data_IF_931484779819
#
_entry.id   IF_931484779819
#
_cell.length_a   1.000
_cell.length_b   1.000
_cell.length_c   1.000
_cell.angle_alpha   90.00
_cell.angle_beta   90.00
_cell.angle_gamma   90.00
#
_symmetry.space_group_name_H-M   'P 1'
#
loop_
_entity.id
_entity.type
_entity.pdbx_description
1 polymer ?
#
# COMPACT_ATOMS: atom_id res chain seq x y z
N UNK A 1 -31.63 3.34 12.66
CA UNK A 1 -31.27 2.86 11.23
C UNK A 1 -29.76 3.97 10.86
N UNK A 2 -29.02 4.21 10.70
CA UNK A 2 -27.85 4.79 10.42
C UNK A 2 -28.47 6.00 9.27
N UNK A 3 -28.81 7.24 9.68
CA UNK A 3 -28.95 8.13 8.61
C UNK A 3 -27.75 8.39 7.22
N UNK A 4 -29.01 8.46 6.20
CA UNK A 4 -27.92 8.40 5.16
C UNK A 4 -27.24 9.33 4.79
N UNK A 5 -27.11 10.25 5.11
CA UNK A 5 -26.02 11.26 5.52
C UNK A 5 -24.86 11.06 5.64
N UNK A 6 -24.98 10.62 6.94
CA UNK A 6 -23.62 10.20 7.81
C UNK A 6 -23.25 9.10 6.73
N UNK A 7 -23.81 7.83 6.43
CA UNK A 7 -23.38 6.85 5.23
C UNK A 7 -22.91 7.37 4.51
N UNK A 8 -23.29 8.08 3.39
CA UNK A 8 -22.30 8.60 2.17
C UNK A 8 -21.29 9.37 2.38
N UNK A 9 -21.47 10.60 3.19
CA UNK A 9 -20.41 11.55 3.74
C UNK A 9 -19.29 10.65 4.98
N UNK A 10 -19.66 10.00 5.30
CA UNK A 10 -18.15 9.19 6.52
C UNK A 10 -17.62 8.13 4.69
N UNK A 11 -18.09 7.40 4.42
CA UNK A 11 -17.66 6.40 3.23
C UNK A 11 -17.12 7.05 2.57
N UNK A 12 -17.70 8.30 1.88
CA UNK A 12 -17.40 9.28 0.87
C UNK A 12 -15.84 9.59 1.14
N UNK A 13 -15.36 10.00 2.19
CA UNK A 13 -14.14 10.60 2.49
C UNK A 13 -12.80 9.73 2.66
N UNK A 14 -13.30 8.29 2.98
CA UNK A 14 -12.27 7.62 2.10
C UNK A 14 -11.87 7.31 1.21
N UNK A 15 -12.59 8.01 0.05
CA UNK A 15 -11.61 8.51 -1.14
C UNK A 15 -10.07 9.61 -1.23
N UNK A 16 -10.54 10.66 -0.44
CA UNK A 16 -9.51 11.95 -0.49
C UNK A 16 -8.61 10.87 0.26
N UNK A 17 -9.00 10.64 1.77
CA UNK A 17 -7.39 10.01 2.15
C UNK A 17 -6.77 8.94 1.85
N UNK A 18 -6.94 8.37 0.64
CA UNK A 18 -6.43 6.94 0.46
C UNK A 18 -5.86 7.34 -0.84
N UNK A 19 -6.81 8.73 -1.49
CA UNK A 19 -5.60 9.15 -2.54
C UNK A 19 -4.63 9.89 -2.29
N UNK A 20 -4.81 10.49 -1.25
CA UNK A 20 -3.70 10.95 -0.01
C UNK A 20 -2.57 10.04 0.09
N UNK A 21 -2.54 8.95 0.53
CA UNK A 21 -1.78 7.93 0.70
C UNK A 21 -1.24 7.26 -0.65
N UNK A 22 -1.77 7.18 -1.28
CA UNK A 22 -1.50 6.36 -2.79
C UNK A 22 -0.35 7.19 -3.87
N UNK A 23 -0.58 8.85 -3.26
CA UNK A 23 0.40 9.78 -4.15
C UNK A 23 1.73 10.06 -3.22
N UNK A 24 1.93 9.47 -2.09
CA UNK A 24 3.33 9.79 -1.45
C UNK A 24 3.38 8.35 -1.50
N UNK A 25 3.41 7.05 -0.88
CA UNK A 25 3.24 6.26 -1.39
C UNK A 25 3.97 5.48 -2.67
N UNK A 26 3.01 5.63 -3.57
CA UNK A 26 3.64 5.57 -5.10
C UNK A 26 4.53 6.05 -5.66
N UNK A 27 4.23 7.70 -5.43
CA UNK A 27 4.94 8.59 -6.51
C UNK A 27 6.33 9.35 -5.51
N UNK A 28 6.13 9.51 -4.22
CA UNK A 28 7.10 9.79 -3.68
C UNK A 28 8.87 9.78 -4.50
N UNK A 29 8.97 8.51 -4.01
CA UNK A 29 10.49 8.02 -4.36
C UNK A 29 10.80 8.25 -6.03
N UNK A 30 9.79 7.86 -6.88
CA UNK A 30 9.32 8.07 -8.16
C UNK A 30 9.54 9.62 -8.54
N UNK A 31 8.92 10.67 -8.15
CA UNK A 31 9.27 12.21 -8.06
C UNK A 31 10.71 12.30 -7.73
N UNK A 32 10.95 11.90 -6.74
CA UNK A 32 12.41 12.32 -6.10
C UNK A 32 13.91 11.80 -7.17
N UNK A 33 13.30 10.52 -7.62
CA UNK A 33 14.23 9.63 -8.41
C UNK A 33 14.60 10.75 -10.29
N UNK A 34 12.86 11.35 -10.37
CA UNK A 34 13.05 11.17 -11.94
C UNK A 34 12.74 13.33 -11.86
N UNK A 35 13.03 13.85 -10.79
CA UNK A 35 13.20 15.33 -10.79
C UNK A 35 14.17 16.17 -9.65
N UNK A 36 14.81 14.92 -8.64
CA UNK A 36 15.75 15.61 -7.93
C UNK A 36 17.46 14.94 -8.46
N UNK A 37 18.08 16.01 -8.18
CA UNK A 37 19.64 16.20 -8.73
C UNK A 37 20.12 15.50 -7.36
N UNK A 38 20.11 13.85 -6.83
CA UNK A 38 20.55 13.24 -5.87
C UNK A 38 21.88 12.67 -6.32
N UNK A 39 23.11 12.49 -5.30
CA UNK A 39 23.98 11.31 -5.59
C UNK A 39 23.28 10.09 -5.17
N UNK A 40 24.26 8.85 -5.01
CA UNK A 40 23.32 7.87 -4.87
C UNK A 40 23.46 8.08 -3.01
N UNK A 41 24.61 8.21 -2.75
CA UNK A 41 24.85 8.53 -1.34
C UNK A 41 23.31 8.89 -0.78
N UNK A 42 22.95 10.15 -1.14
CA UNK A 42 21.89 10.67 -0.85
C UNK A 42 20.50 10.03 -1.07
N UNK A 43 20.20 9.56 -1.99
CA UNK A 43 19.23 8.39 -2.71
C UNK A 43 19.32 7.48 -1.41
N UNK A 44 20.26 6.86 -1.05
CA UNK A 44 20.43 5.61 -0.39
C UNK A 44 20.26 6.38 1.14
N UNK A 45 20.27 7.32 1.56
CA UNK A 45 20.24 7.80 3.04
C UNK A 45 18.24 7.66 2.82
N UNK A 46 18.20 8.40 1.81
CA UNK A 46 16.70 8.86 1.72
C UNK A 46 16.11 7.46 2.19
N UNK A 47 16.30 6.19 1.57
CA UNK A 47 16.18 5.21 1.76
C UNK A 47 15.80 4.41 2.89
N UNK A 48 17.08 4.91 3.88
CA UNK A 48 17.55 4.61 4.91
C UNK A 48 16.24 5.08 6.36
N UNK A 49 16.37 6.73 5.62
CA UNK A 49 15.06 7.48 6.59
C UNK A 49 13.84 6.82 6.50
N UNK A 50 13.43 6.62 5.29
CA UNK A 50 12.13 5.83 5.40
C UNK A 50 11.42 4.85 6.08
N UNK A 51 13.10 3.58 6.02
CA UNK A 51 13.33 2.39 7.07
C UNK A 51 12.17 2.70 8.30
N UNK A 52 13.53 3.80 8.89
CA UNK A 52 13.62 4.36 10.35
C UNK A 52 12.31 5.28 10.72
N UNK A 53 11.37 5.64 9.77
CA UNK A 53 10.44 6.44 9.76
C UNK A 53 9.17 5.40 9.73
N UNK A 54 9.05 4.18 9.00
CA UNK A 54 8.84 2.97 9.51
C UNK A 54 8.27 2.45 11.03
N UNK A 55 9.99 2.43 11.55
CA UNK A 55 9.45 2.06 12.95
C UNK A 55 8.87 2.93 14.32
N UNK A 56 9.02 4.06 13.23
CA UNK A 56 8.14 5.45 14.17
C UNK A 56 6.96 5.16 14.19
N UNK A 57 6.41 4.77 12.87
CA UNK A 57 4.97 4.51 13.12
C UNK A 57 4.49 3.22 13.50
N UNK A 58 5.31 2.56 14.48
CA UNK A 58 5.49 1.13 15.08
C UNK A 58 4.48 1.91 16.69
N UNK A 59 5.68 2.65 16.49
CA UNK A 59 5.52 3.64 17.80
C UNK A 59 4.52 4.66 17.76
N UNK A 60 3.92 5.01 17.25
CA UNK A 60 2.94 6.59 16.92
C UNK A 60 1.76 5.84 16.43
N UNK A 61 1.50 4.70 16.42
CA UNK A 61 0.03 4.21 15.99
C UNK A 61 -0.27 4.24 16.87
N UNK A 62 0.08 3.08 18.42
CA UNK A 62 -0.28 3.19 19.47
C UNK A 62 -0.78 4.67 20.34
N UNK A 63 0.08 5.13 20.14
CA UNK A 63 0.35 6.32 21.28
C UNK A 63 -0.44 7.65 20.68
N UNK A 64 -0.75 7.99 19.15
CA UNK A 64 -2.34 8.39 18.50
C UNK A 64 -3.75 7.70 19.31
N UNK A 65 -3.82 6.51 19.14
CA UNK A 65 -4.75 5.90 19.66
C UNK A 65 -4.92 5.90 21.31
N UNK A 66 -4.36 6.28 22.35
CA UNK A 66 -4.02 6.41 23.66
C UNK A 66 -4.71 8.15 23.47
N UNK A 67 -3.42 9.09 22.83
CA UNK A 67 -4.14 10.44 22.47
C UNK A 67 -5.62 10.65 22.04
N UNK A 68 -6.46 9.86 21.18
CA UNK A 68 -7.73 10.71 20.71
C UNK A 68 -8.34 9.93 21.86
N UNK A 69 -8.07 8.52 22.52
CA UNK A 69 -9.09 7.99 23.77
C UNK A 69 -9.12 8.93 24.52
N UNK A 70 -8.06 9.84 24.76
CA UNK A 70 -7.75 10.30 26.30
C UNK A 70 -8.51 12.10 26.03
N UNK A 71 -9.22 11.98 24.81
CA UNK A 71 -9.27 13.77 24.37
C UNK A 71 -11.12 13.70 24.45
N UNK A 72 -11.16 14.97 24.98
CA UNK A 72 -12.65 15.43 25.61
C UNK A 72 -13.16 16.79 24.74
N UNK A 73 -13.02 16.44 23.44
CA UNK A 73 -12.88 17.68 22.87
C UNK A 73 -14.83 17.78 22.76
N UNK A 74 -15.33 19.16 22.54
CA UNK A 74 -16.39 19.75 22.64
C UNK A 74 -17.54 19.41 20.60
N UNK A 75 -16.55 19.19 20.39
CA UNK A 75 -17.11 18.42 18.67
C UNK A 75 -17.03 17.01 18.43
N UNK A 76 -16.89 16.33 18.84
CA UNK A 76 -16.99 14.81 19.11
C UNK A 76 -15.63 14.36 19.58
N UNK A 77 -15.43 12.66 19.40
CA UNK A 77 -14.13 12.27 20.10
C UNK A 77 -13.25 12.15 19.11
N UNK A 78 -14.00 11.96 17.65
CA UNK A 78 -12.70 11.90 16.40
C UNK A 78 -12.49 12.82 15.31
N UNK A 79 -13.86 13.46 15.28
CA UNK A 79 -14.09 14.14 14.03
C UNK A 79 -12.78 15.48 14.21
N UNK A 80 -12.63 16.08 15.45
CA UNK A 80 -11.33 17.48 15.16
C UNK A 80 -10.41 16.62 14.92
N UNK A 81 -9.51 15.33 15.26
CA UNK A 81 -8.69 14.76 14.92
C UNK A 81 -8.75 14.75 13.69
N UNK A 82 -9.69 14.31 12.73
CA UNK A 82 -9.93 13.63 11.59
C UNK A 82 -9.47 15.00 11.11
N UNK A 83 -10.14 16.52 11.24
CA UNK A 83 -9.67 17.53 10.56
C UNK A 83 -8.44 17.87 10.68
N UNK A 84 -7.84 17.98 11.64
CA UNK A 84 -6.34 18.70 11.98
C UNK A 84 -5.12 17.78 11.71
N UNK A 85 -5.40 16.23 11.52
CA UNK A 85 -4.96 15.26 11.01
C UNK A 85 -5.12 15.61 9.23
N UNK A 86 -5.91 15.81 8.58
CA UNK A 86 -6.27 16.03 6.97
C UNK A 86 -5.58 17.65 7.11
N UNK A 87 -5.80 18.37 7.44
CA UNK A 87 -5.30 19.96 6.94
C UNK A 87 -3.70 20.07 6.76
N UNK A 88 -3.39 19.14 8.36
CA UNK A 88 -1.81 19.04 8.31
C UNK A 88 -0.99 18.24 7.30
N UNK A 89 -1.42 17.16 7.16
CA UNK A 89 -1.15 16.25 6.02
C UNK A 89 -1.27 16.65 4.85
N UNK A 90 -1.97 17.56 4.25
CA UNK A 90 -2.20 17.94 3.23
C UNK A 90 -1.27 19.34 2.80
N UNK A 91 -0.78 20.11 3.92
CA UNK A 91 0.63 21.18 3.83
C UNK A 91 1.64 19.86 3.74
N UNK A 92 1.48 19.16 4.24
CA UNK A 92 3.08 18.50 4.62
C UNK A 92 3.30 17.55 3.08
N UNK A 93 2.09 17.34 2.46
CA UNK A 93 1.68 16.59 0.74
C UNK A 93 2.49 17.62 0.05
N UNK A 94 1.61 18.83 0.25
CA UNK A 94 2.15 19.98 -0.87
C UNK A 94 3.70 20.20 -0.65
N UNK A 95 4.08 20.51 0.86
CA UNK A 95 5.40 20.96 0.82
C UNK A 95 6.44 19.00 0.31
N UNK A 96 6.05 18.29 0.57
CA UNK A 96 7.21 17.07 0.20
C UNK A 96 7.32 17.14 -1.63
N UNK A 97 5.88 17.55 -2.25
CA UNK A 97 6.19 18.29 -3.73
C UNK A 97 6.79 18.82 -4.46
N UNK A 98 6.90 20.17 -3.59
CA UNK A 98 6.88 21.45 -4.12
C UNK A 98 8.21 21.89 -3.45
N UNK A 99 9.30 21.77 -2.36
CA UNK A 99 10.08 22.46 -1.61
C UNK A 99 11.43 21.75 -1.99
N UNK A 100 12.03 22.03 -2.87
CA UNK A 100 13.19 21.84 -3.37
C UNK A 100 14.82 21.63 -3.25
N UNK A 101 14.77 22.70 -2.16
CA UNK A 101 16.44 22.12 -1.13
C UNK A 101 17.78 21.31 -2.12
N UNK A 102 18.60 21.71 -2.48
CA UNK A 102 19.70 20.48 -3.10
C UNK A 102 20.90 19.78 -2.09
N UNK A 103 21.31 18.78 -2.72
CA UNK A 103 22.04 17.91 -1.93
C UNK A 103 21.47 17.68 -0.54
N UNK A 104 22.58 17.47 0.18
CA UNK A 104 22.29 17.26 1.71
C UNK A 104 21.28 17.65 2.31
N UNK A 105 20.70 18.77 2.22
CA UNK A 105 19.84 19.75 2.60
C UNK A 105 18.57 19.67 2.31
N UNK A 106 18.27 18.74 0.85
CA UNK A 106 17.40 18.00 0.87
C UNK A 106 16.74 16.66 1.57
N UNK A 107 17.89 15.89 1.98
CA UNK A 107 17.54 14.60 2.62
C UNK A 107 17.43 15.29 4.08
N UNK A 108 17.88 16.16 4.49
CA UNK A 108 17.27 16.62 6.32
C UNK A 108 15.90 16.69 5.70
N UNK A 109 15.54 17.63 4.93
CA UNK A 109 14.06 18.70 4.67
C UNK A 109 13.08 17.25 4.54
N UNK A 110 13.55 16.01 3.53
CA UNK A 110 12.97 15.16 3.07
C UNK A 110 12.79 14.08 4.80
N UNK A 111 13.70 14.08 5.55
CA UNK A 111 13.69 13.41 6.66
C UNK A 111 12.81 13.48 7.62
N UNK A 112 12.07 15.43 7.95
CA UNK A 112 11.69 15.97 8.74
C UNK A 112 10.08 15.81 8.09
N UNK A 113 10.00 16.16 6.52
CA UNK A 113 8.99 16.11 6.18
C UNK A 113 8.00 14.99 5.88
N UNK A 114 9.05 13.79 5.77
CA UNK A 114 8.50 12.51 5.68
C UNK A 114 8.36 12.28 6.75
N UNK A 115 8.54 12.06 8.45
CA UNK A 115 7.98 12.14 9.67
C UNK A 115 6.98 12.11 9.93
N UNK A 116 7.14 13.94 9.66
CA UNK A 116 5.45 14.97 9.61
C UNK A 116 4.28 14.17 8.82
N UNK A 117 4.26 13.48 7.42
CA UNK A 117 3.44 13.07 6.78
C UNK A 117 3.39 11.39 7.42
N UNK A 118 3.92 10.81 8.35
CA UNK A 118 3.88 9.60 8.57
C UNK A 118 3.08 9.83 9.81
N UNK A 119 3.20 11.03 10.61
CA UNK A 119 2.43 11.46 11.77
C UNK A 119 1.02 11.83 11.88
N UNK A 120 0.82 13.26 11.16
CA UNK A 120 -0.53 13.87 10.19
C UNK A 120 -1.37 12.61 9.99
N UNK A 121 -0.83 11.53 9.28
CA UNK A 121 -1.39 10.71 8.29
C UNK A 121 -2.04 9.86 9.17
N UNK A 122 -1.13 9.58 10.64
CA UNK A 122 -1.53 8.39 11.68
C UNK A 122 -3.30 9.34 12.37
N UNK A 123 -2.64 10.62 13.07
CA UNK A 123 -3.33 10.90 13.32
C UNK A 123 -5.26 11.16 12.44
N UNK A 124 -5.40 11.45 11.16
CA UNK A 124 -6.53 11.28 10.61
C UNK A 124 -6.78 9.54 10.47
N UNK A 125 -6.10 9.05 10.21
CA UNK A 125 -6.19 7.41 9.76
C UNK A 125 -6.69 6.57 10.87
N UNK A 126 -6.29 6.90 12.24
CA UNK A 126 -6.99 6.26 13.10
C UNK A 126 -8.15 6.86 13.88
N UNK A 127 -8.46 8.19 13.88
CA UNK A 127 -9.26 8.50 14.14
C UNK A 127 -10.56 8.47 12.84
N UNK A 128 -9.96 8.50 11.51
CA UNK A 128 -11.16 7.96 10.17
C UNK A 128 -11.54 6.34 11.41
N UNK A 129 -10.77 5.43 11.35
CA UNK A 129 -11.28 3.70 11.79
C UNK A 129 -11.58 3.85 13.08
N UNK A 130 -11.40 4.81 13.89
CA UNK A 130 -11.82 4.62 15.55
C UNK A 130 -13.53 5.12 15.38
N UNK A 131 -13.66 6.20 14.77
CA UNK A 131 -15.02 6.94 14.61
C UNK A 131 -16.51 5.93 13.94
N UNK A 132 -16.03 4.57 12.95
CA UNK A 132 -16.79 3.49 12.51
C UNK A 132 -17.84 3.10 13.66
N UNK A 133 -16.82 2.57 14.97
CA UNK A 133 -17.87 1.67 15.93
C UNK A 133 -18.88 2.97 16.46
N UNK A 134 -18.41 4.21 16.50
CA UNK A 134 -19.44 5.14 16.84
C UNK A 134 -20.41 5.80 16.17
N UNK A 135 -20.58 4.99 14.71
CA UNK A 135 -21.40 5.32 13.84
C UNK A 135 -22.64 4.49 14.01
N UNK A 136 -22.20 3.77 14.18
CA UNK A 136 -23.30 2.82 14.77
C UNK A 136 -23.05 1.38 15.47
N UNK A 137 -24.06 0.93 16.19
CA UNK A 137 -24.22 -0.41 17.06
C UNK A 137 -24.05 -1.45 16.59
N UNK A 138 -25.07 -1.51 15.61
CA UNK A 138 -25.87 -2.56 14.58
C UNK A 138 -24.36 -3.09 13.71
N UNK A 139 -23.81 -4.54 13.89
CA UNK A 139 -23.09 -5.14 13.28
C UNK A 139 -23.14 -5.17 11.38
N UNK A 140 -24.66 -4.96 11.33
CA UNK A 140 -24.93 -5.37 10.14
C UNK A 140 -24.70 -3.94 9.12
N UNK A 141 -24.78 -2.60 9.68
CA UNK A 141 -24.88 -1.53 9.39
C UNK A 141 -23.30 -1.01 9.31
N UNK A 142 -22.61 -1.57 10.24
CA UNK A 142 -21.01 -1.28 10.54
C UNK A 142 -20.49 -2.31 8.88
N UNK A 143 -21.20 -3.30 8.60
CA UNK A 143 -20.04 -4.27 7.59
C UNK A 143 -20.45 -3.50 6.27
N UNK A 144 -21.71 -3.11 6.06
CA UNK A 144 -22.19 -1.96 5.32
C UNK A 144 -21.39 -1.07 4.87
N UNK A 145 -21.16 -0.53 5.98
CA UNK A 145 -20.13 0.96 5.85
C UNK A 145 -18.42 0.59 5.66
N UNK A 146 -18.44 -0.31 5.96
CA UNK A 146 -16.55 -1.04 5.59
C UNK A 146 -16.60 -1.59 4.25
N UNK A 147 -18.06 -2.13 3.69
CA UNK A 147 -18.10 -2.18 2.44
C UNK A 147 -18.21 -1.14 1.47
N UNK A 148 -19.01 -0.22 1.84
CA UNK A 148 -18.49 1.08 1.01
C UNK A 148 -17.75 1.71 0.54
N UNK A 149 -16.68 1.56 1.75
CA UNK A 149 -15.37 2.33 2.29
C UNK A 149 -14.38 1.76 1.43
N UNK A 150 -14.77 0.07 1.25
CA UNK A 150 -13.47 -0.14 0.13
C UNK A 150 -13.85 0.09 -0.65
N UNK A 151 -14.82 0.53 -1.25
CA UNK A 151 -15.10 1.04 -3.06
C UNK A 151 -14.35 2.10 -2.67
N UNK A 152 -14.83 3.03 -1.77
CA UNK A 152 -14.31 4.55 -1.98
C UNK A 152 -12.66 4.48 -1.81
N UNK A 153 -12.43 3.64 -1.06
CA UNK A 153 -10.69 3.62 -1.13
C UNK A 153 -9.96 3.19 -2.01
N UNK A 154 -10.76 2.36 -3.13
CA UNK A 154 -10.23 1.75 -4.37
C UNK A 154 -10.16 3.08 -5.28
N UNK A 155 -11.50 3.80 -5.32
CA UNK A 155 -11.61 5.14 -6.51
C UNK A 155 -10.64 5.70 -5.78
N UNK A 156 -10.27 6.20 -4.86
CA UNK A 156 -8.60 7.20 -4.20
C UNK A 156 -7.73 6.80 -4.89
N UNK A 157 -7.60 4.99 -4.50
CA UNK A 157 -5.94 4.69 -4.72
C UNK A 157 -5.63 4.74 -6.31
N UNK A 158 -6.61 3.77 -7.45
CA UNK A 158 -6.77 3.97 -8.81
C UNK A 158 -6.84 5.20 -9.23
N UNK A 159 -7.67 6.30 -9.01
CA UNK A 159 -7.48 7.15 -9.35
C UNK A 159 -6.08 7.69 -9.26
N UNK A 160 -5.76 8.32 -8.31
CA UNK A 160 -4.30 8.59 -8.05
C UNK A 160 -3.27 7.43 -9.10
N UNK A 161 -3.45 6.14 -8.50
CA UNK A 161 -1.85 5.41 -9.41
C UNK A 161 -2.22 5.02 -11.33
N UNK A 162 -3.49 5.84 -11.61
CA UNK A 162 -3.71 5.48 -12.69
C UNK A 162 -3.20 6.99 -13.13
N UNK A 163 -4.26 7.99 -12.94
CA UNK A 163 -3.96 9.29 -13.62
C UNK A 163 -2.37 10.04 -13.77
N UNK A 164 -1.57 9.82 -12.34
CA UNK A 164 -0.34 10.21 -12.30
C UNK A 164 0.41 10.10 -13.13
N UNK A 165 0.75 8.82 -13.37
CA UNK A 165 1.73 8.41 -15.01
C UNK A 165 1.85 9.30 -16.17
N UNK A 166 0.32 8.98 -16.42
CA UNK A 166 -0.13 10.12 -17.40
C UNK A 166 0.44 11.23 -17.57
N UNK A 167 0.39 11.98 -16.86
CA UNK A 167 0.70 13.55 -17.17
C UNK A 167 1.37 13.93 -16.81
N UNK A 168 2.57 13.25 -16.08
CA UNK A 168 4.16 14.00 -15.04
C UNK A 168 5.82 14.06 -16.59
N UNK A 169 5.30 12.77 -17.29
CA UNK A 169 6.61 13.01 -18.23
C UNK A 169 6.76 14.24 -19.11
N UNK A 170 7.88 14.42 -19.45
CA UNK A 170 7.94 15.72 -19.92
C UNK A 170 7.83 17.39 -19.40
N UNK A 171 7.18 17.50 -17.58
CA UNK A 171 7.55 18.47 -17.36
C UNK A 171 7.11 17.84 -15.58
N UNK A 172 7.81 17.06 -15.01
CA UNK A 172 7.60 15.89 -14.10
C UNK A 172 7.30 17.19 -12.71
N UNK A 173 8.34 18.28 -12.40
CA UNK A 173 8.10 19.04 -11.70
C UNK A 173 7.27 19.74 -11.26
N UNK A 174 6.35 19.80 -12.26
CA UNK A 174 5.21 20.90 -12.06
C UNK A 174 4.11 20.15 -11.84
N UNK A 175 3.68 18.77 -13.06
CA UNK A 175 3.04 17.93 -12.67
C UNK A 175 2.78 17.63 -11.71
N UNK A 176 3.80 16.63 -10.84
CA UNK A 176 3.64 16.21 -9.48
C UNK A 176 3.52 17.19 -8.71
N UNK A 177 3.83 18.96 -8.71
CA UNK A 177 3.44 19.45 -7.84
C UNK A 177 1.99 19.84 -7.85
N UNK A 178 1.34 20.19 -9.12
CA UNK A 178 0.17 20.09 -9.85
C UNK A 178 -0.83 18.54 -9.27
N UNK A 179 -0.63 17.87 -9.07
CA UNK A 179 -1.27 16.79 -8.79
C UNK A 179 -0.93 16.58 -6.96
N UNK A 180 -0.25 17.04 -6.45
CA UNK A 180 0.39 16.56 -5.08
C UNK A 180 -0.63 18.09 -4.86
N UNK A 181 -1.10 18.83 -4.91
CA UNK A 181 -2.08 20.01 -4.92
C UNK A 181 -2.96 20.06 -4.98
N UNK A 182 -3.43 19.23 -5.98
CA UNK A 182 -4.40 18.78 -6.70
C UNK A 182 -5.73 17.34 -5.57
N UNK A 183 -4.45 16.71 -5.39
CA UNK A 183 -4.87 15.50 -4.41
C UNK A 183 -5.05 15.97 -2.64
N UNK A 184 -4.43 17.17 -2.45
CA UNK A 184 -4.43 17.74 -0.90
C UNK A 184 -5.52 18.41 -0.70
N UNK A 185 -6.07 18.99 -1.95
CA UNK A 185 -7.32 19.72 -1.88
C UNK A 185 -8.51 18.69 -1.75
N UNK A 186 -8.45 17.72 -2.96
CA UNK A 186 -9.67 16.42 -2.61
C UNK A 186 -9.36 15.87 -1.19
N UNK A 187 -8.60 15.67 -0.96
CA UNK A 187 -8.43 15.04 1.01
C UNK A 187 -9.09 15.73 1.22
N UNK A 188 -8.61 17.63 1.60
CA UNK A 188 -9.52 18.68 2.68
C UNK A 188 -11.17 18.18 2.65
N UNK A 189 -11.29 18.61 0.92
CA UNK A 189 -12.81 18.35 0.47
C UNK A 189 -13.74 17.02 0.66
N UNK A 190 -13.15 15.83 0.98
CA UNK A 190 -14.06 15.04 0.81
C UNK A 190 -13.57 14.56 2.86
N UNK A 191 -12.57 14.61 3.50
CA UNK A 191 -12.33 15.13 4.81
C UNK A 191 -13.01 16.03 5.62
N UNK A 192 -13.33 17.02 4.94
CA UNK A 192 -15.12 18.07 5.51
C UNK A 192 -16.53 17.34 4.99
N UNK A 193 -16.52 16.86 4.30
CA UNK A 193 -17.48 15.50 3.85
C UNK A 193 -17.98 15.02 5.18
N UNK A 194 -17.72 14.65 5.92
CA UNK A 194 -16.98 13.14 6.74
C UNK A 194 -17.42 14.17 8.15
N UNK A 195 -16.30 15.46 8.01
CA UNK A 195 -16.66 15.89 9.68
C UNK A 195 -17.97 17.10 9.39
N UNK A 196 -18.51 17.18 8.62
CA UNK A 196 -19.59 18.28 8.64
C UNK A 196 -20.82 16.64 8.42
N UNK A 197 -20.63 15.71 7.79
CA UNK A 197 -21.78 15.34 7.33
C UNK A 197 -21.46 14.37 8.34
N UNK A 198 -21.12 13.39 9.11
CA UNK A 198 -20.97 12.24 9.97
C UNK A 198 -21.48 13.00 11.21
N UNK A 199 -22.11 12.06 12.17
CA UNK A 199 -22.71 12.81 13.32
C UNK A 199 -22.02 11.21 14.17
N UNK A 200 -21.21 11.90 15.23
CA UNK A 200 -20.66 10.75 16.44
C UNK A 200 -22.08 10.44 17.00
N UNK A 201 -22.30 8.85 17.26
CA UNK A 201 -23.19 8.75 18.53
C UNK A 201 -22.50 8.87 20.06
N UNK A 202 -23.74 10.22 20.81
CA UNK A 202 -23.30 9.94 22.49
C UNK A 202 -22.88 8.03 22.87
N UNK A 203 -21.30 8.04 22.97
CA UNK A 203 -21.15 6.98 23.56
C UNK A 203 -21.68 6.78 24.77
N UNK A 204 -22.52 6.08 24.85
CA UNK A 204 -23.12 4.99 26.18
C UNK A 204 -21.60 4.08 26.42
N UNK A 205 -21.24 4.13 27.03
CA UNK A 205 -19.27 3.56 27.58
C UNK A 205 -19.64 2.04 27.01
N UNK A 206 -19.01 1.65 26.39
CA UNK A 206 -19.17 0.72 25.46
C UNK A 206 -18.02 0.09 26.45
N UNK A 207 -17.98 -1.42 27.26
CA UNK A 207 -17.19 -1.69 27.89
C UNK A 207 -15.89 -1.44 27.77
N UNK A 208 -15.18 -1.13 28.61
CA UNK A 208 -13.26 -0.81 28.71
C UNK A 208 -13.33 -2.12 28.03
N UNK A 209 -12.44 -1.74 26.93
CA UNK A 209 -11.29 -2.84 25.66
C UNK A 209 -10.47 -2.69 27.00
N UNK A 210 -10.01 -3.29 27.30
CA UNK A 210 -8.96 -4.22 28.23
C UNK A 210 -7.92 -3.22 27.50
N UNK A 211 -6.65 -1.69 28.23
CA UNK A 211 -5.85 -1.35 27.81
C UNK A 211 -4.77 -2.18 27.84
N UNK A 212 -4.49 -3.15 26.73
CA UNK A 212 -3.47 -3.88 26.05
C UNK A 212 -2.43 -3.02 26.07
N UNK A 213 -1.22 -3.19 26.88
CA UNK A 213 -0.33 -2.94 26.37
C UNK A 213 0.91 -3.62 25.51
N UNK A 214 1.79 -2.83 24.94
CA UNK A 214 2.23 -3.10 24.24
C UNK A 214 3.05 -4.37 23.70
N UNK A 215 3.69 -4.26 25.49
CA UNK A 215 4.07 -6.10 26.03
C UNK A 215 3.23 -6.84 25.98
N UNK A 216 2.00 -6.54 26.14
CA UNK A 216 0.78 -7.97 26.24
C UNK A 216 0.22 -8.33 24.74
N UNK A 217 0.54 -7.09 23.96
CA UNK A 217 0.05 -7.88 22.34
C UNK A 217 1.58 -8.66 22.05
N UNK A 218 2.73 -7.97 22.00
CA UNK A 218 3.84 -9.07 21.84
C UNK A 218 4.18 -10.16 22.28
N UNK A 219 3.27 -10.60 24.16
CA UNK A 219 3.39 -11.52 24.47
C UNK A 219 2.40 -12.45 23.89
N UNK A 220 0.62 -12.00 23.35
CA UNK A 220 0.08 -12.33 23.07
C UNK A 220 0.18 -13.49 21.03
N UNK A 221 0.89 -12.28 20.40
CA UNK A 221 1.73 -12.59 19.24
C UNK A 221 2.29 -13.67 19.38
N UNK A 222 3.70 -13.27 20.24
CA UNK A 222 4.84 -15.12 20.71
C UNK A 222 4.18 -15.97 21.09
N UNK A 223 2.97 -15.74 21.86
CA UNK A 223 2.50 -17.09 22.24
C UNK A 223 1.65 -18.18 21.03
N UNK A 224 0.84 -17.43 19.92
CA UNK A 224 0.44 -18.29 19.48
C UNK A 224 1.16 -18.36 17.83
N UNK A 225 1.20 -19.80 17.94
CA UNK A 225 2.52 -20.72 16.68
C UNK A 225 1.63 -19.90 15.59
N UNK A 226 0.46 -20.29 15.65
CA UNK A 226 -0.19 -20.24 13.78
C UNK A 226 -0.46 -19.11 13.52
N UNK A 227 -0.54 -18.15 14.42
CA UNK A 227 -0.85 -16.72 14.20
C UNK A 227 0.55 -16.22 13.91
N UNK A 228 1.72 -15.99 14.53
CA UNK A 228 3.38 -16.15 13.58
C UNK A 228 3.15 -16.36 12.85
N UNK A 229 2.83 -17.93 12.36
CA UNK A 229 3.00 -18.34 10.76
C UNK A 229 2.05 -17.55 9.93
N UNK A 230 0.88 -17.14 10.29
CA UNK A 230 0.18 -16.18 9.34
C UNK A 230 0.51 -15.25 8.86
N UNK A 231 0.84 -14.53 10.42
CA UNK A 231 1.79 -13.13 10.08
C UNK A 231 2.73 -12.97 9.47
N UNK A 232 4.35 -14.11 9.41
CA UNK A 232 4.96 -13.93 8.69
C UNK A 232 4.58 -14.03 6.91
N UNK A 233 3.92 -14.74 7.09
CA UNK A 233 3.38 -15.65 5.62
C UNK A 233 3.12 -14.16 4.85
N UNK A 234 1.82 -13.29 5.63
CA UNK A 234 1.34 -12.45 4.93
C UNK A 234 1.82 -10.85 4.59
N UNK A 235 3.25 -10.81 5.61
CA UNK A 235 4.57 -10.04 5.26
C UNK A 235 5.44 -10.30 4.14
N UNK A 236 5.60 -11.53 4.06
CA UNK A 236 6.39 -12.76 2.88
C UNK A 236 5.54 -12.35 1.34
N UNK A 237 4.44 -12.51 1.73
CA UNK A 237 3.15 -12.17 0.18
C UNK A 237 3.77 -10.73 -0.03
N UNK A 238 3.28 -9.53 0.93
CA UNK A 238 3.15 -8.82 0.61
C UNK A 238 4.21 -7.91 0.04
N UNK A 239 5.45 -8.35 0.95
CA UNK A 239 7.00 -7.72 -0.05
C UNK A 239 7.04 -8.11 -1.70
N UNK A 240 6.14 -9.65 -1.58
CA UNK A 240 6.22 -10.13 -3.08
C UNK A 240 5.34 -9.85 -4.27
N UNK A 241 3.88 -9.15 -3.57
CA UNK A 241 3.24 -8.26 -4.47
C UNK A 241 2.97 -7.05 -4.56
N UNK A 242 4.27 -6.11 -3.83
CA UNK A 242 3.74 -5.31 -3.91
C UNK A 242 4.64 -4.25 -4.98
N UNK A 243 6.11 -5.50 -5.06
CA UNK A 243 6.96 -4.68 -5.49
C UNK A 243 6.74 -5.00 -7.30
N UNK A 244 6.30 -5.31 -7.99
CA UNK A 244 5.73 -5.32 -9.30
C UNK A 244 5.30 -4.33 -9.28
N UNK A 245 3.89 -3.65 -8.59
CA UNK A 245 3.27 -2.19 -8.76
C UNK A 245 4.90 -1.19 -8.71
N UNK A 246 5.73 -1.15 -8.12
CA UNK A 246 6.47 -0.53 -7.51
C UNK A 246 8.05 0.20 -8.95
N UNK A 247 8.25 -1.07 -9.39
CA UNK A 247 8.48 -1.23 -10.21
C UNK A 247 8.26 -0.81 -11.66
N UNK A 248 6.89 -0.50 -11.85
CA UNK A 248 5.95 -0.87 -12.92
C UNK A 248 6.48 0.62 -13.70
N UNK A 249 6.74 1.52 -13.16
CA UNK A 249 7.10 3.45 -13.78
C UNK A 249 8.22 3.21 -14.55
N UNK A 250 9.40 2.41 -13.44
CA UNK A 250 10.68 2.16 -14.16
C UNK A 250 10.71 1.12 -15.45
N UNK A 251 9.77 0.36 -15.12
CA UNK A 251 9.83 -1.23 -16.45
C UNK A 251 9.11 -0.60 -17.26
N UNK A 252 8.12 0.26 -17.63
CA UNK A 252 7.20 1.10 -18.54
C UNK A 252 8.15 1.78 -19.36
N UNK A 253 8.97 2.70 -18.36
CA UNK A 253 10.00 3.98 -18.82
C UNK A 253 11.23 3.21 -19.76
N UNK A 254 11.91 2.22 -19.19
CA UNK A 254 13.29 1.83 -19.68
C UNK A 254 12.68 0.53 -20.74
N UNK A 255 11.60 -0.15 -20.54
CA UNK A 255 11.36 -0.85 -21.69
C UNK A 255 10.50 -0.50 -22.95
N UNK A 256 9.83 0.83 -23.35
CA UNK A 256 8.49 1.42 -23.72
C UNK A 256 9.26 3.16 -24.49
N UNK A 257 10.12 3.26 -23.27
CA UNK A 257 10.43 4.45 -23.58
C UNK A 257 10.14 5.31 -22.54
N UNK A 258 10.48 6.43 -22.32
CA UNK A 258 10.02 7.77 -21.26
C UNK A 258 8.58 8.33 -21.52
N UNK A 259 8.25 8.74 -23.35
CA UNK A 259 7.46 9.35 -23.65
C UNK A 259 5.94 8.40 -23.84
N UNK A 260 5.83 7.42 -23.98
CA UNK A 260 5.04 5.68 -23.79
C UNK A 260 4.91 5.53 -22.48
N UNK A 261 6.18 5.13 -21.68
CA UNK A 261 5.59 4.58 -20.60
C UNK A 261 4.84 5.12 -19.71
N UNK A 262 4.66 6.27 -19.51
CA UNK A 262 2.49 6.89 -18.26
C UNK A 262 1.61 6.13 -19.05
N UNK A 263 1.47 5.87 -20.31
CA UNK A 263 0.28 5.26 -20.65
C UNK A 263 0.22 3.89 -20.39
N UNK A 264 1.43 3.01 -20.68
CA UNK A 264 1.32 1.71 -20.53
C UNK A 264 1.16 1.35 -18.68
N UNK A 265 1.46 2.42 -18.13
CA UNK A 265 1.38 2.14 -16.26
C UNK A 265 0.12 2.50 -15.96
N UNK A 266 -0.41 3.36 -16.73
CA UNK A 266 -2.10 3.31 -16.85
C UNK A 266 -2.77 2.22 -17.18
N UNK A 267 -2.63 1.58 -18.13
CA UNK A 267 -3.32 0.20 -18.32
C UNK A 267 -2.94 -0.53 -17.69
N UNK A 268 -1.67 -1.03 -17.27
CA UNK A 268 -0.93 -1.84 -16.39
C UNK A 268 -1.30 -2.20 -15.16
N UNK A 269 -1.74 -0.58 -14.49
CA UNK A 269 -2.73 0.04 -13.34
C UNK A 269 -4.09 -0.60 -13.38
N UNK A 270 -5.06 -0.68 -14.41
CA UNK A 270 -6.09 -0.97 -14.74
C UNK A 270 -6.38 -2.67 -14.67
N UNK A 271 -5.59 -3.11 -15.65
CA UNK A 271 -5.53 -4.58 -15.11
C UNK A 271 -5.57 -5.23 -13.89
N UNK A 272 -4.50 -4.45 -13.07
CA UNK A 272 -3.95 -4.89 -11.07
C UNK A 272 -5.57 -4.44 -10.51
N UNK A 273 -6.40 -3.45 -11.30
CA UNK A 273 -7.54 -2.83 -10.40
C UNK A 273 -8.75 -4.18 -10.56
N UNK A 274 -8.54 -4.75 -12.38
CA UNK A 274 -9.34 -5.74 -12.72
C UNK A 274 -9.00 -6.91 -12.00
N UNK A 275 -7.77 -7.52 -12.14
CA UNK A 275 -7.47 -8.68 -11.69
C UNK A 275 -7.84 -8.95 -10.21
N UNK A 276 -7.57 -7.31 -9.10
CA UNK A 276 -8.09 -7.87 -8.05
C UNK A 276 -9.14 -7.99 -7.53
N UNK A 277 -10.10 -7.71 -8.11
CA UNK A 277 -12.01 -7.41 -8.04
C UNK A 277 -12.24 -8.42 -8.53
N UNK A 278 -11.62 -9.22 -9.36
CA UNK A 278 -12.29 -10.33 -10.03
C UNK A 278 -11.94 -11.57 -9.09
N UNK A 279 -10.72 -11.67 -8.98
CA UNK A 279 -10.30 -12.30 -7.58
C UNK A 279 -10.99 -12.40 -6.05
N UNK A 280 -11.19 -11.49 -5.72
CA UNK A 280 -12.49 -11.20 -4.82
C UNK A 280 -13.98 -11.78 -5.30
N UNK A 281 -14.55 -11.89 -6.31
CA UNK A 281 -15.05 -12.04 -6.85
C UNK A 281 -15.64 -13.78 -7.18
N UNK A 282 -14.28 -13.84 -7.85
CA UNK A 282 -13.94 -15.49 -7.94
C UNK A 282 -13.66 -16.43 -6.24
N UNK A 283 -13.36 -15.72 -5.35
CA UNK A 283 -12.95 -16.17 -4.57
C UNK A 283 -14.15 -17.35 -3.36
N UNK A 284 -15.45 -16.80 -3.38
CA UNK A 284 -16.34 -17.74 -3.00
C UNK A 284 -16.39 -19.20 -3.45
N UNK A 285 -16.22 -18.64 -4.83
CA UNK A 285 -16.58 -19.97 -5.74
C UNK A 285 -15.71 -20.69 -5.49
N UNK A 286 -14.54 -20.54 -5.82
CA UNK A 286 -13.19 -20.85 -5.38
C UNK A 286 -13.08 -22.05 -4.04
N UNK A 287 -13.55 -21.67 -3.63
CA UNK A 287 -13.69 -22.08 -2.03
C UNK A 287 -14.81 -23.02 -1.54
N UNK A 288 -15.94 -22.99 -2.56
CA UNK A 288 -16.87 -24.06 -2.70
C UNK A 288 -16.21 -25.50 -3.05
N UNK A 289 -15.62 -25.41 -4.21
CA UNK A 289 -14.72 -26.74 -5.00
C UNK A 289 -14.09 -27.43 -4.42
N UNK A 290 -12.60 -26.16 -3.91
CA UNK A 290 -11.54 -26.38 -3.31
C UNK A 290 -11.28 -26.01 -2.30
N UNK A 291 -10.43 -26.92 -1.53
CA UNK A 291 -9.17 -26.88 -0.36
C UNK A 291 -8.09 -25.17 -0.16
N UNK A 292 -8.57 -24.52 0.64
CA UNK A 292 -7.57 -23.60 1.17
C UNK A 292 -5.88 -23.94 0.75
N UNK A 293 -5.50 -25.23 1.44
CA UNK A 293 -4.05 -25.46 0.83
C UNK A 293 -4.25 -26.03 -0.35
N UNK A 294 -5.31 -26.57 -0.94
CA UNK A 294 -5.38 -26.82 -3.14
C UNK A 294 -4.88 -25.75 -3.51
N UNK A 295 -5.84 -24.81 -3.06
CA UNK A 295 -5.85 -23.37 -3.97
C UNK A 295 -4.46 -22.55 -3.52
N UNK A 296 -3.88 -22.18 -2.33
CA UNK A 296 -2.24 -21.52 -2.54
C UNK A 296 -1.44 -22.66 -3.19
N UNK A 297 -1.50 -23.86 -3.49
CA UNK A 297 -0.65 -24.14 -4.23
C UNK A 297 -0.52 -23.70 -5.72
N UNK A 298 -1.74 -24.10 -5.74
CA UNK A 298 -2.20 -23.56 -7.13
C UNK A 298 -1.68 -22.08 -7.79
N UNK A 299 -2.63 -21.49 -6.65
CA UNK A 299 -2.43 -20.08 -7.19
C UNK A 299 -0.67 -19.99 -7.25
N UNK A 300 0.03 -20.37 -6.41
CA UNK A 300 1.48 -20.13 -6.21
C UNK A 300 2.53 -20.46 -7.12
N UNK A 301 2.12 -21.94 -8.29
CA UNK A 301 2.22 -22.03 -9.24
C UNK A 301 2.40 -21.22 -10.65
N UNK A 302 0.90 -20.28 -10.75
CA UNK A 302 0.53 -20.15 -11.39
C UNK A 302 1.06 -18.85 -11.27
N UNK A 303 1.54 -17.97 -10.08
CA UNK A 303 2.35 -16.73 -9.76
C UNK A 303 3.78 -16.73 -10.88
N UNK A 304 4.53 -17.83 -9.93
CA UNK A 304 5.16 -18.45 -10.60
C UNK A 304 5.78 -18.32 -12.14
N UNK A 305 4.69 -18.98 -12.86
CA UNK A 305 4.81 -19.75 -14.04
C UNK A 305 4.42 -17.89 -14.84
N UNK A 306 3.57 -17.06 -14.33
CA UNK A 306 3.52 -15.87 -14.79
C UNK A 306 4.41 -14.85 -14.68
N UNK A 307 4.97 -14.71 -13.40
CA UNK A 307 6.23 -13.97 -13.21
C UNK A 307 7.84 -14.88 -14.26
N UNK A 308 8.11 -16.02 -14.44
CA UNK A 308 9.04 -16.33 -15.15
C UNK A 308 8.26 -15.96 -16.55
N UNK A 309 7.12 -16.10 -17.10
CA UNK A 309 6.69 -15.15 -18.38
C UNK A 309 7.42 -13.58 -18.47
N UNK A 310 6.66 -12.86 -17.07
CA UNK A 310 7.03 -11.71 -17.19
C UNK A 310 8.56 -11.49 -17.41
N UNK A 311 9.15 -12.07 -17.14
CA UNK A 311 11.00 -11.80 -16.78
C UNK A 311 11.57 -12.08 -18.41
N UNK A 312 11.13 -13.36 -18.82
CA UNK A 312 11.26 -13.09 -20.13
C UNK A 312 10.84 -12.69 -21.19
N UNK A 313 10.00 -11.46 -21.03
CA UNK A 313 9.73 -10.56 -22.10
C UNK A 313 10.76 -9.62 -22.71
N UNK A 314 10.84 -9.52 -23.96
CA UNK A 314 11.91 -9.11 -24.30
C UNK A 314 13.36 -9.95 -24.58
N UNK A 315 12.99 -10.88 -24.06
CA UNK A 315 13.98 -12.01 -24.59
C UNK A 315 13.62 -13.29 -25.15
N UNK A 316 12.85 -13.53 -24.70
CA UNK A 316 12.22 -14.27 -25.75
C UNK A 316 10.88 -14.70 -26.32
N UNK A 317 10.09 -14.08 -25.20
CA UNK A 317 8.34 -13.21 -25.84
C UNK A 317 8.78 -11.83 -26.07
N UNK A 318 7.78 -11.67 -27.12
CA UNK A 318 7.96 -10.12 -27.86
C UNK A 318 7.58 -9.10 -26.71
N UNK A 319 8.35 -7.92 -26.93
CA UNK A 319 7.91 -6.98 -26.28
C UNK A 319 6.61 -6.91 -26.71
N UNK A 320 5.15 -7.06 -26.55
CA UNK A 320 4.49 -6.36 -26.97
C UNK A 320 3.30 -5.97 -25.75
N UNK A 321 3.18 -4.65 -25.66
CA UNK A 321 2.10 -4.22 -24.26
C UNK A 321 0.90 -4.88 -24.14
N UNK A 322 0.29 -5.80 -25.06
CA UNK A 322 -1.33 -6.67 -24.71
C UNK A 322 -0.77 -7.50 -24.15
N UNK A 323 1.22 -8.35 -24.39
CA UNK A 323 0.90 -9.56 -23.56
C UNK A 323 1.16 -9.54 -22.32
N UNK A 324 2.17 -8.11 -22.01
CA UNK A 324 2.00 -7.72 -20.68
C UNK A 324 1.29 -7.72 -20.08
N UNK A 325 0.18 -6.67 -20.43
CA UNK A 325 -1.23 -6.61 -20.09
C UNK A 325 -1.59 -7.78 -19.43
N UNK A 326 -2.19 -8.84 -20.19
CA UNK A 326 -2.23 -10.14 -20.36
C UNK A 326 -1.61 -10.78 -19.09
N UNK A 327 -0.39 -11.08 -19.13
CA UNK A 327 0.14 -11.25 -17.70
C UNK A 327 0.40 -11.05 -16.49
N UNK A 328 0.60 -9.74 -16.43
CA UNK A 328 0.05 -8.56 -15.32
C UNK A 328 -1.19 -9.06 -14.45
N UNK A 329 -2.50 -8.81 -15.52
CA UNK A 329 -3.45 -9.57 -14.76
C UNK A 329 -3.84 -11.03 -14.05
N UNK A 330 -2.95 -11.93 -15.32
CA UNK A 330 -3.08 -13.34 -14.71
C UNK A 330 -2.46 -12.95 -13.56
N UNK A 331 -0.87 -12.62 -12.70
CA UNK A 331 -0.47 -12.47 -12.08
C UNK A 331 -0.92 -11.57 -10.98
N UNK A 332 -1.86 -10.45 -11.15
CA UNK A 332 -2.47 -10.14 -10.47
C UNK A 332 -3.45 -10.97 -9.32
N UNK A 333 -4.59 -11.21 -10.65
CA UNK A 333 -5.69 -12.09 -10.41
C UNK A 333 -5.10 -13.23 -9.47
N UNK A 334 -4.01 -14.02 -9.57
CA UNK A 334 -3.62 -14.90 -8.52
C UNK A 334 -3.04 -14.53 -7.57
N UNK A 335 -2.68 -13.40 -7.18
CA UNK A 335 -2.17 -12.88 -6.08
C UNK A 335 -3.61 -12.42 -5.48
N UNK A 336 -4.55 -11.67 -5.72
CA UNK A 336 -5.83 -11.62 -5.06
C UNK A 336 -5.76 -12.97 -4.30
N UNK A 337 -6.30 -13.83 -5.09
CA UNK A 337 -7.13 -15.14 -4.51
C UNK A 337 -5.94 -15.74 -3.50
N UNK A 338 -4.18 -16.05 -3.49
CA UNK A 338 -3.14 -16.13 -2.55
C UNK A 338 -4.08 -14.99 -1.19
N UNK A 339 -3.86 -13.32 -1.77
CA UNK A 339 -4.30 -12.72 -0.25
C UNK A 339 -5.43 -13.02 0.44
N UNK A 340 -6.72 -13.42 -0.32
CA UNK A 340 -7.86 -13.62 0.28
C UNK A 340 -7.53 -14.86 1.04
N UNK A 341 -7.33 -16.15 0.75
CA UNK A 341 -6.91 -17.00 1.71
C UNK A 341 -6.24 -16.97 2.57
N UNK A 342 -4.98 -16.20 2.66
CA UNK A 342 -4.00 -15.46 4.08
C UNK A 342 -4.91 -15.13 4.73
N UNK A 343 -6.05 -13.82 4.12
CA UNK A 343 -6.73 -13.34 5.58
C UNK A 343 -7.78 -13.97 6.38
N UNK A 344 -8.10 -15.11 5.71
CA UNK A 344 -8.69 -15.99 5.99
C UNK A 344 -8.08 -17.02 7.19
N UNK A 345 -6.91 -17.36 6.70
CA UNK A 345 -6.06 -17.97 7.68
C UNK A 345 -5.94 -17.34 8.78
N UNK A 346 -5.70 -15.96 8.51
CA UNK A 346 -4.84 -15.15 10.01
C UNK A 346 -6.60 -15.12 10.63
N UNK A 347 -7.68 -14.77 10.12
CA UNK A 347 -8.77 -14.78 11.08
C UNK A 347 -8.81 -16.00 12.02
N UNK A 348 -8.86 -17.44 11.13
CA UNK A 348 -9.04 -18.48 11.68
C UNK A 348 -7.94 -18.68 13.13
N UNK A 349 -6.92 -17.66 13.16
CA UNK A 349 -6.17 -17.70 14.65
C UNK A 349 -6.60 -16.94 15.74
N UNK A 350 -8.24 -16.50 15.31
CA UNK A 350 -8.60 -15.57 16.48
C UNK A 350 -9.49 -16.79 16.78
N UNK A 351 -10.11 -18.16 16.67
CA UNK A 351 -10.70 -19.16 17.79
C UNK A 351 -9.67 -20.23 17.51
N UNK A 352 -8.34 -20.01 17.44
CA UNK A 352 -7.09 -20.87 17.37
C UNK A 352 -6.67 -20.58 18.63
N UNK A 353 -6.94 -19.12 19.03
CA UNK A 353 -6.38 -18.24 20.14
C UNK A 353 -7.84 -18.93 21.87
N UNK A 354 -8.63 -18.45 20.97
CA UNK A 354 -9.52 -18.96 22.02
C UNK A 354 -9.68 -20.16 22.39
N UNK A 355 -9.88 -21.02 21.40
CA UNK A 355 -9.50 -22.40 21.81
C UNK A 355 -8.55 -22.76 22.77
N UNK A 356 -7.24 -22.40 22.18
CA UNK A 356 -5.91 -22.91 23.21
C UNK A 356 -5.42 -22.27 24.62
N UNK A 357 -5.96 -20.74 24.50
CA UNK A 357 -5.55 -19.90 25.96
C UNK A 357 -7.01 -19.23 26.44
N UNK A 358 -7.51 -19.93 26.14
CA UNK A 358 -9.35 -19.53 26.81
C UNK A 358 -9.54 -17.93 26.32
N UNK A 359 -8.88 -16.75 25.80
CA UNK A 359 -8.86 -15.47 25.50
C UNK A 359 -8.86 -15.38 24.04
N UNK A 360 -9.96 -14.33 23.60
CA UNK A 360 -10.05 -13.98 22.48
C UNK A 360 -9.66 -11.90 21.95
N UNK A 361 -8.62 -11.90 21.60
CA UNK A 361 -7.94 -11.32 20.84
C UNK A 361 -8.08 -10.69 19.13
N UNK A 362 -9.22 -10.36 19.27
CA UNK A 362 -9.68 -9.70 17.91
C UNK A 362 -8.71 -8.17 16.87
N UNK A 363 -8.63 -7.67 17.97
CA UNK A 363 -8.07 -6.58 17.76
C UNK A 363 -6.65 -6.74 17.30
N UNK A 364 -5.70 -7.57 18.52
CA UNK A 364 -4.75 -8.18 18.07
C UNK A 364 -4.26 -8.73 16.46
N UNK A 365 -4.66 -9.64 16.51
CA UNK A 365 -4.56 -10.04 15.42
C UNK A 365 -4.72 -9.32 14.27
N UNK A 366 -5.85 -8.35 14.23
CA UNK A 366 -6.14 -7.33 13.10
C UNK A 366 -4.42 -6.42 12.76
N UNK A 367 -3.69 -6.15 14.31
CA UNK A 367 -3.06 -5.13 14.05
C UNK A 367 -1.70 -6.05 13.88
N UNK A 368 -1.78 -7.48 13.85
CA UNK A 368 -0.86 -8.19 13.28
C UNK A 368 -0.39 -7.36 11.29
N UNK A 369 -1.72 -7.95 10.47
CA UNK A 369 -2.08 -7.61 9.43
C UNK A 369 -1.87 -6.37 9.21
N UNK A 370 -2.26 -5.29 9.61
CA UNK A 370 -2.08 -3.84 9.49
C UNK A 370 -0.09 -3.29 9.79
N UNK A 371 0.12 -3.89 10.55
CA UNK A 371 1.95 -4.18 10.85
C UNK A 371 2.64 -5.08 9.67
N UNK A 372 2.25 -6.07 9.51
CA UNK A 372 2.76 -6.92 8.16
C UNK A 372 2.72 -5.82 7.02
N UNK A 373 1.87 -5.24 6.49
CA UNK A 373 1.25 -4.74 5.73
C UNK A 373 2.28 -3.32 5.19
N UNK A 374 2.38 -2.71 6.89
CA UNK A 374 2.99 -1.30 6.69
C UNK A 374 4.63 -1.74 6.24
N UNK A 375 4.93 -2.84 7.00
CA UNK A 375 6.58 -3.32 6.92
C UNK A 375 6.59 -3.75 5.57
N UNK A 376 5.99 -4.36 5.19
CA UNK A 376 6.07 -4.93 3.76
C UNK A 376 6.31 -3.76 2.97
N UNK A 377 5.22 -2.58 3.09
CA UNK A 377 5.58 -1.67 2.10
C UNK A 377 6.84 -0.87 2.49
N UNK A 378 7.36 -0.64 3.30
CA UNK A 378 8.71 -0.09 3.24
C UNK A 378 9.97 -0.70 3.09
N UNK A 379 9.70 -1.94 2.81
CA UNK A 379 10.54 -3.10 2.65
C UNK A 379 11.08 -3.23 1.07
N UNK A 380 9.63 -3.46 0.38
CA UNK A 380 9.41 -2.71 -1.23
C UNK A 380 10.07 -1.76 -1.32
N UNK A 381 10.10 -0.90 -0.53
CA UNK A 381 10.80 0.29 -0.91
C UNK A 381 12.40 0.50 -1.09
N UNK A 382 12.57 0.05 -0.17
CA UNK A 382 14.06 -0.15 0.17
C UNK A 382 14.57 -1.15 -0.72
N UNK A 383 13.83 -2.22 -1.21
CA UNK A 383 14.19 -3.17 -2.06
C UNK A 383 14.58 -2.38 -3.00
N UNK A 384 13.50 -1.90 -3.61
CA UNK A 384 13.48 -1.38 -5.16
C UNK A 384 14.23 -0.18 -5.28
N UNK A 385 14.61 0.63 -4.18
CA UNK A 385 15.67 1.84 -4.69
C UNK A 385 17.25 1.10 -4.07
N UNK A 386 17.22 0.21 -3.64
CA UNK A 386 18.35 -1.14 -3.81
C UNK A 386 18.74 -1.51 -5.04
N UNK A 387 17.76 -2.30 -5.59
CA UNK A 387 17.66 -2.63 -7.21
C UNK A 387 17.65 -1.44 -8.09
N UNK A 388 17.42 -0.26 -8.02
CA UNK A 388 17.38 0.78 -8.82
C UNK A 388 18.99 0.90 -8.89
N UNK A 389 19.74 1.40 -7.57
CA UNK A 389 20.89 1.93 -7.77
C UNK A 389 21.95 0.84 -7.77
N UNK A 390 21.62 -0.46 -7.96
CA UNK A 390 22.58 -1.87 -7.62
C UNK A 390 22.64 -2.00 -9.55
N UNK A 391 21.48 -1.75 -10.23
CA UNK A 391 21.02 -2.18 -11.69
C UNK A 391 22.14 -1.29 -12.50
N UNK A 392 21.67 -0.14 -11.69
CA UNK A 392 23.24 1.15 -12.18
C UNK A 392 21.41 2.28 -13.12
N UNK A 393 20.33 1.76 -12.66
CA UNK A 393 19.27 2.19 -13.74
C UNK A 393 18.98 3.57 -12.96
N UNK A 394 19.78 3.95 -11.88
CA UNK A 394 19.38 4.97 -11.33
C UNK A 394 20.31 5.88 -11.60
N UNK A 395 21.22 5.81 -12.05
CA UNK A 395 22.37 7.09 -13.02
C UNK A 395 21.47 7.01 -14.32
N UNK A 396 20.99 6.62 -15.30
CA UNK A 396 20.28 6.60 -16.13
C UNK A 396 18.97 7.54 -15.74
N UNK A 397 18.18 7.27 -14.92
CA UNK A 397 17.50 8.06 -14.12
C UNK A 397 17.54 10.06 -13.94
N UNK A 398 18.97 9.97 -13.12
CA UNK A 398 19.21 11.14 -12.92
C UNK A 398 19.74 12.11 -13.93
N UNK A 399 20.38 11.29 -15.22
CA UNK A 399 20.01 12.04 -16.45
C UNK A 399 18.70 12.68 -17.08
N UNK A 400 17.93 11.79 -17.01
CA UNK A 400 16.52 12.45 -17.05
C UNK A 400 15.48 13.13 -16.22
N UNK A 401 16.03 13.45 -14.90
CA UNK A 401 15.66 14.47 -14.29
C UNK A 401 16.64 15.76 -14.19
N UNK A 402 17.69 15.85 -15.15
CA UNK A 402 18.20 16.87 -15.03
C UNK A 402 17.59 17.43 -16.47
N UNK A 403 17.01 16.63 -17.47
CA UNK A 403 15.58 17.42 -18.45
C UNK A 403 14.92 17.79 -17.88
N UNK A 404 14.15 17.13 -16.47
CA UNK A 404 13.06 17.20 -16.41
C UNK A 404 13.02 18.04 -15.23
N UNK A 405 14.29 18.89 -14.35
CA UNK A 405 14.68 20.12 -13.75
C UNK A 405 14.31 21.46 -14.83
N UNK A 406 15.16 21.16 -16.41
CA UNK A 406 15.31 22.42 -16.75
C UNK A 406 13.91 22.63 -17.48
N UNK A 407 13.50 21.79 -17.88
CA UNK A 407 11.67 21.79 -17.97
C UNK A 407 10.91 22.75 -17.22
N UNK A 408 11.22 22.32 -16.09
CA UNK A 408 10.85 23.06 -14.97
C UNK A 408 10.89 24.60 -14.39
N UNK A 409 11.95 25.02 -14.59
CA UNK A 409 12.73 26.39 -15.11
C UNK A 409 11.87 27.15 -16.43
N UNK A 410 11.20 26.12 -17.39
CA UNK A 410 11.37 26.85 -18.48
C UNK A 410 12.72 27.03 -19.63
N UNK A 411 13.24 26.16 -19.78
CA UNK A 411 14.67 26.10 -20.39
C UNK A 411 14.52 25.33 -21.19
N UNK A 412 13.89 24.08 -21.07
CA UNK A 412 13.27 23.31 -22.39
C UNK A 412 11.84 23.23 -22.14
N UNK A 413 11.71 22.86 -23.55
CA UNK A 413 9.97 22.32 -23.84
C UNK A 413 9.57 21.23 -23.72
N UNK A 414 8.65 20.18 -23.09
CA UNK A 414 7.97 19.00 -23.08
C UNK A 414 8.74 17.99 -24.01
N UNK A 415 8.16 18.73 -25.41
CA UNK A 415 8.47 17.54 -26.50
C UNK A 415 10.11 17.55 -26.80
N UNK A 416 11.02 18.41 -26.11
CA UNK A 416 12.35 18.68 -26.18
C UNK A 416 12.79 17.27 -24.87
N UNK A 417 12.53 17.42 -23.79
CA UNK A 417 12.55 16.63 -22.68
C UNK A 417 12.15 15.49 -23.09
N UNK A 418 10.79 14.94 -23.67
CA UNK A 418 10.90 13.74 -24.01
C UNK A 418 11.57 13.04 -24.86
N UNK A 419 12.40 13.84 -26.00
CA UNK A 419 12.76 13.14 -27.19
C UNK A 419 14.41 13.22 -26.92
N UNK A 420 14.95 14.08 -25.83
CA UNK A 420 16.09 13.26 -25.05
C UNK A 420 15.97 12.33 -23.87
N UNK A 421 15.22 12.40 -22.89
CA UNK A 421 14.75 11.38 -22.15
C UNK A 421 14.78 10.02 -23.01
N UNK A 422 14.11 10.21 -23.52
CA UNK A 422 13.62 8.72 -24.61
C UNK A 422 14.86 8.19 -25.04
N UNK A 423 16.19 8.72 -25.76
CA UNK A 423 17.76 9.21 -26.40
C UNK A 423 18.50 8.13 -24.62
N UNK A 424 18.59 9.33 -23.50
CA UNK A 424 19.17 8.63 -22.34
C UNK A 424 18.77 7.34 -21.74
N UNK A 425 17.16 6.86 -21.92
CA UNK A 425 16.94 5.69 -21.70
C UNK A 425 17.36 4.52 -22.35
N UNK A 426 17.37 4.64 -24.06
CA UNK A 426 18.01 3.44 -24.59
C UNK A 426 19.42 3.24 -24.25
N UNK A 427 20.38 4.22 -23.71
CA UNK A 427 21.38 3.65 -23.62
C UNK A 427 21.23 2.58 -22.58
N UNK A 428 20.77 2.65 -22.07
CA UNK A 428 20.67 0.97 -20.60
C UNK A 428 20.98 0.53 -21.43
N UNK A 429 22.01 -0.56 -20.75
CA UNK A 429 22.63 -1.83 -21.47
C UNK A 429 21.39 -2.82 -20.98
N UNK A 430 21.53 -4.18 -21.78
CA UNK A 430 20.73 -5.37 -21.88
C UNK A 430 20.95 -5.87 -20.29
N UNK A 431 22.15 -6.09 -19.57
CA UNK A 431 22.24 -6.27 -18.18
C UNK A 431 21.55 -5.01 -16.83
N UNK A 432 21.27 -3.91 -17.37
CA UNK A 432 20.59 -3.23 -16.43
C UNK A 432 19.74 -3.50 -16.53
N UNK A 433 18.57 -3.66 -17.70
CA UNK A 433 17.33 -4.27 -17.92
C UNK A 433 17.00 -5.60 -17.20
N UNK A 434 17.91 -6.37 -17.72
CA UNK A 434 17.84 -7.85 -16.48
C UNK A 434 17.91 -7.47 -15.48
N UNK A 435 18.73 -6.93 -14.73
CA UNK A 435 19.27 -6.11 -13.13
C UNK A 435 17.77 -5.89 -12.58
N UNK A 436 16.50 -4.77 -13.68
CA UNK A 436 15.82 -4.83 -13.22
C UNK A 436 14.37 -5.32 -13.19
N UNK A 437 14.86 -6.58 -13.98
CA UNK A 437 13.24 -7.48 -13.91
C UNK A 437 14.08 -8.05 -13.05
N UNK A 438 15.31 -8.76 -12.74
CA UNK A 438 15.40 -9.60 -11.92
C UNK A 438 14.57 -9.35 -10.72
N UNK A 439 15.09 -7.93 -9.91
CA UNK A 439 14.37 -7.54 -8.96
C UNK A 439 13.00 -7.46 -8.68
N UNK A 440 12.48 -7.33 -9.98
CA UNK A 440 10.95 -7.24 -10.13
C UNK A 440 9.99 -8.50 -10.06
N UNK A 441 10.91 -9.86 -10.54
CA UNK A 441 10.32 -10.68 -10.87
C UNK A 441 10.71 -12.20 -9.67
N UNK A 442 12.15 -11.86 -9.57
CA UNK A 442 12.81 -13.20 -8.86
C UNK A 442 12.45 -13.37 -7.70
N UNK A 443 12.60 -11.65 -6.69
CA UNK A 443 12.20 -11.50 -5.52
C UNK A 443 10.64 -11.54 -5.06
N UNK A 444 9.98 -11.41 -5.89
CA UNK A 444 8.39 -11.57 -5.45
C UNK A 444 8.38 -13.36 -5.28
N UNK A 445 9.07 -13.80 -6.28
CA UNK A 445 8.88 -15.74 -6.89
C UNK A 445 9.13 -16.01 -5.36
N UNK A 446 10.39 -15.33 -4.22
CA UNK A 446 11.23 -16.26 -3.70
C UNK A 446 9.96 -15.96 -2.86
N UNK A 447 9.84 -14.54 -2.25
CA UNK A 447 9.36 -14.47 -1.07
C UNK A 447 7.66 -14.82 -0.92
N UNK A 448 7.14 -14.94 -1.93
CA UNK A 448 6.01 -15.83 -1.79
C UNK A 448 6.25 -17.37 -1.57
N UNK A 449 6.88 -17.76 -2.72
CA UNK A 449 7.42 -19.00 -2.10
C UNK A 449 7.72 -19.61 -0.84
N UNK A 450 8.36 -18.91 -0.20
CA UNK A 450 8.98 -18.95 1.43
C UNK A 450 7.62 -18.57 1.91
N UNK A 451 6.46 -18.09 1.98
CA UNK A 451 5.19 -18.25 2.49
C UNK A 451 4.53 -19.06 2.26
N UNK A 452 4.78 -19.78 1.40
CA UNK A 452 3.83 -21.17 0.93
C UNK A 452 4.73 -22.09 1.61
N UNK A 453 6.20 -22.39 1.75
CA UNK A 453 6.61 -23.04 2.13
C UNK A 453 6.41 -23.38 4.10
N UNK A 454 6.55 -22.17 4.26
CA UNK A 454 6.09 -21.65 5.68
C UNK A 454 4.92 -21.74 6.16
N UNK A 455 3.97 -21.61 5.69
CA UNK A 455 2.40 -22.65 5.53
C UNK A 455 2.02 -23.76 5.39
N UNK A 456 2.79 -24.74 4.84
CA UNK A 456 2.62 -25.49 4.77
C UNK A 456 3.79 -26.59 5.91
N UNK A 457 4.41 -26.08 6.27
CA UNK A 457 5.33 -26.62 7.51
C UNK A 457 4.84 -26.20 9.10
N UNK A 458 4.31 -25.05 8.66
CA UNK A 458 4.07 -24.36 10.39
C UNK A 458 2.52 -24.56 10.60
N UNK A 459 1.72 -24.08 9.43
CA UNK A 459 0.09 -23.52 9.58
C UNK A 459 -0.48 -24.67 9.72
N UNK A 460 -1.19 -25.30 10.75
CA UNK A 460 -2.02 -25.93 11.60
C UNK A 460 -3.52 -26.79 10.97
N UNK A 461 -3.65 -25.25 10.80
CA UNK A 461 -5.63 -24.77 11.10
C UNK A 461 -6.03 -25.16 9.59
N UNK A 462 -5.74 -26.22 9.13
CA UNK A 462 -7.12 -26.39 7.96
C UNK A 462 -8.59 -26.66 7.95
N UNK A 463 -9.47 -26.49 7.05
CA UNK A 463 -10.91 -26.93 7.24
C UNK A 463 -11.26 -27.38 8.38
N UNK A 464 -10.86 -28.99 8.33
CA UNK A 464 -11.36 -29.75 9.32
C UNK A 464 -11.41 -29.50 10.78
N UNK A 465 -10.08 -29.13 11.15
CA UNK A 465 -9.47 -28.82 12.47
C UNK A 465 -10.28 -27.17 12.64
N UNK A 466 -10.15 -26.14 11.58
CA UNK A 466 -10.94 -25.06 12.39
C UNK A 466 -12.45 -25.36 12.44
N UNK A 467 -13.07 -25.95 11.99
CA UNK A 467 -14.57 -26.94 12.23
C UNK A 467 -14.46 -27.75 13.80
N UNK A 468 -13.68 -28.35 13.50
CA UNK A 468 -13.17 -29.11 15.34
C UNK A 468 -12.88 -27.81 16.48
N UNK A 469 -12.45 -27.07 16.15
CA UNK A 469 -12.06 -26.23 17.13
C UNK A 469 -13.24 -25.59 17.67
N UNK A 470 -14.18 -24.49 16.49
CA UNK A 470 -15.45 -23.95 16.83
C UNK A 470 -16.54 -24.59 17.47
N UNK A 471 -16.51 -26.26 16.98
CA UNK A 471 -17.83 -27.10 17.38
C UNK A 471 -17.46 -27.38 18.93
N UNK A 472 -15.96 -27.14 19.35
CA UNK A 472 -15.27 -27.42 20.70
C UNK A 472 -15.61 -26.19 21.33
N UNK A 473 -15.76 -25.00 21.16
CA UNK A 473 -15.64 -23.88 21.33
C UNK A 473 -17.65 -23.23 21.62
N UNK A 474 -18.06 -24.09 21.05
CA UNK A 474 -19.54 -24.21 21.20
C UNK A 474 -20.19 -25.20 22.23
N UNK A 475 -19.17 -26.35 22.70
CA UNK A 475 -19.73 -27.04 23.65
C UNK A 475 -18.98 -26.76 24.84
N UNK A 476 -18.80 -25.47 25.04
CA UNK A 476 -18.04 -24.68 26.42
C UNK A 476 -19.01 -23.50 26.68
#
# INVERSE_FOLDING_TARGET
>A
MLDKRTKWCYTAGATGRDAAYAMVSLYLITYIQYTMKLTVAQFAAISAIMIVCLIWDAINDPMMGIIIENSHMKMGKFRPWILMGCLLNAVVIVLLFTVRPTGWAFVGFFGVSYLLWGMTYTMNDISYWGMLPSLSSDPKERNTLVTMMSIFICVGQFSVAGVVPMIIAGNAVNAYRGAATVVALSFIAFQLLTFFGAKEQPHNEVAESEKLSLKDMFKIFTRNDQLIAAGIAIFLFQVGSGLLIMFGMNFFYFEFGYSAGGGLVFIFTVMYGLGTLLSQCAFPILTKHFTRRKLLAFFTILIVVFYVCFFLIGIVIPKNPVIINIIGFCIFFSQGVFNMILIVMLNNTIEYDEYKFHERHDSIISAVRSFATKFAGAVNQGITNLVLIISGIYVISQNVSSLEVAAGTGEMTSEQVLTQADNFIQTATRGQLIGLRTGMTLIPILAIGIALLLLRAKYKIDEKEYDRIVSEIQLR
#
